data_IF_416189781881
#
_entry.id   IF_416189781881
#
_cell.length_a   1.000
_cell.length_b   1.000
_cell.length_c   1.000
_cell.angle_alpha   90.00
_cell.angle_beta   90.00
_cell.angle_gamma   90.00
#
_symmetry.space_group_name_H-M   'P 1'
#
loop_
_entity.id
_entity.type
_entity.pdbx_description
1 polymer ?
#
# COMPACT_ATOMS: atom_id res chain seq x y z
N UNK A 1 -3.95 -29.40 15.13
CA UNK A 1 -5.12 -29.80 14.69
C UNK A 1 -4.23 -28.30 13.76
N UNK A 2 -4.67 -28.53 12.19
CA UNK A 2 -4.25 -27.56 11.40
C UNK A 2 -4.64 -26.09 11.68
N UNK A 3 -3.72 -24.97 11.53
CA UNK A 3 -4.65 -23.37 12.05
C UNK A 3 -5.08 -22.94 11.24
N UNK A 4 -5.99 -22.12 10.95
CA UNK A 4 -7.21 -21.81 9.52
C UNK A 4 -6.43 -20.38 9.57
N UNK A 5 -5.89 -19.71 7.98
CA UNK A 5 -4.93 -18.43 7.60
C UNK A 5 -6.07 -17.61 7.09
N UNK A 6 -7.28 -18.37 6.59
CA UNK A 6 -8.35 -17.62 5.73
C UNK A 6 -9.04 -16.20 6.78
N UNK A 7 -8.88 -15.30 5.87
CA UNK A 7 -9.58 -14.15 6.40
C UNK A 7 -10.35 -13.44 5.31
N UNK A 8 -10.77 -11.94 5.81
CA UNK A 8 -11.25 -11.18 4.66
C UNK A 8 -10.93 -9.84 4.37
N UNK A 9 -10.96 -9.41 3.52
CA UNK A 9 -10.34 -7.88 3.13
C UNK A 9 -10.88 -7.84 2.06
N UNK A 10 -11.49 -6.48 2.07
CA UNK A 10 -12.22 -5.49 0.48
C UNK A 10 -13.31 -6.43 0.77
N UNK A 11 -14.06 -7.20 1.44
CA UNK A 11 -15.21 -8.15 1.35
C UNK A 11 -14.75 -9.56 0.55
N UNK A 12 -13.17 -9.83 -0.09
CA UNK A 12 -12.86 -10.81 -0.82
C UNK A 12 -12.26 -12.15 0.51
N UNK A 13 -12.54 -12.95 0.36
CA UNK A 13 -12.20 -13.90 0.73
C UNK A 13 -10.58 -14.22 0.42
N UNK A 14 -10.01 -14.34 1.10
CA UNK A 14 -8.25 -14.54 0.93
C UNK A 14 -7.83 -15.71 2.02
N UNK A 15 -7.13 -17.06 1.06
CA UNK A 15 -6.42 -17.98 1.43
C UNK A 15 -5.78 -17.66 3.36
N UNK A 16 -5.35 -16.36 2.68
CA UNK A 16 -4.06 -16.43 3.52
C UNK A 16 -3.93 -14.50 4.40
N UNK A 17 -3.46 -14.52 5.61
CA UNK A 17 -3.75 -12.74 5.62
C UNK A 17 -2.22 -12.23 5.03
N UNK A 18 -1.37 -13.07 4.14
CA UNK A 18 -0.56 -12.57 3.68
C UNK A 18 -0.28 -11.68 2.37
N UNK A 19 0.10 -10.74 2.12
CA UNK A 19 -0.62 -10.08 0.62
C UNK A 19 0.89 -9.28 -0.01
N UNK A 20 0.90 -9.67 -1.23
CA UNK A 20 2.03 -8.80 -1.63
C UNK A 20 1.40 -7.17 -2.08
N UNK A 21 2.50 -6.45 -1.88
CA UNK A 21 1.87 -5.19 -1.73
C UNK A 21 2.75 -4.59 -3.53
N UNK A 22 2.01 -3.61 -3.64
CA UNK A 22 2.87 -2.96 -4.54
C UNK A 22 3.63 -2.46 -4.62
N UNK A 23 5.05 -3.40 -6.04
CA UNK A 23 6.08 -2.92 -6.57
C UNK A 23 6.42 -3.86 -7.96
N UNK A 24 7.17 -3.17 -8.41
CA UNK A 24 8.10 -4.08 -9.78
C UNK A 24 7.55 -5.69 -9.81
N UNK A 25 8.14 -6.48 -8.92
CA UNK A 25 7.36 -7.97 -8.70
C UNK A 25 6.40 -7.83 -8.79
N UNK A 26 5.30 -7.20 -8.22
CA UNK A 26 3.94 -7.69 -8.82
C UNK A 26 3.41 -7.32 -9.79
N UNK A 27 4.15 -6.22 -11.34
CA UNK A 27 3.69 -5.79 -11.88
C UNK A 27 3.66 -6.85 -13.64
N UNK A 28 4.37 -7.68 -12.85
CA UNK A 28 4.95 -9.03 -14.60
C UNK A 28 4.38 -10.40 -13.97
N UNK A 29 3.44 -10.65 -15.12
CA UNK A 29 2.98 -12.00 -14.53
C UNK A 29 3.69 -13.26 -14.39
N UNK A 30 4.89 -13.54 -14.82
CA UNK A 30 5.60 -14.17 -14.52
C UNK A 30 5.93 -14.28 -12.74
N UNK A 31 6.31 -13.46 -12.37
CA UNK A 31 6.69 -12.78 -10.60
C UNK A 31 4.97 -13.07 -10.23
N UNK A 32 4.35 -12.20 -10.76
CA UNK A 32 3.15 -12.74 -10.03
C UNK A 32 2.73 -14.01 -9.67
N UNK A 33 2.85 -14.74 -10.78
CA UNK A 33 2.38 -16.31 -10.50
C UNK A 33 3.16 -17.00 -9.35
N UNK A 34 4.32 -16.45 -9.14
CA UNK A 34 5.54 -17.22 -8.20
C UNK A 34 5.62 -16.60 -7.12
N UNK A 35 4.45 -15.20 -6.53
CA UNK A 35 4.28 -14.77 -5.42
C UNK A 35 2.92 -15.35 -5.08
N UNK A 36 1.61 -16.02 -6.16
CA UNK A 36 0.88 -16.61 -5.72
C UNK A 36 1.31 -18.05 -5.01
N UNK A 37 1.89 -18.49 -5.57
CA UNK A 37 2.66 -20.38 -5.56
C UNK A 37 3.35 -19.87 -4.13
N UNK A 38 4.20 -19.17 -3.72
CA UNK A 38 4.07 -18.76 -2.56
C UNK A 38 3.82 -18.81 -1.31
N UNK A 39 2.34 -18.62 -1.43
CA UNK A 39 1.28 -18.37 -0.49
C UNK A 39 0.71 -16.95 -0.25
N UNK A 40 0.59 -15.94 -1.40
CA UNK A 40 0.27 -14.63 -1.37
C UNK A 40 -1.49 -14.99 -1.06
N UNK A 41 -1.88 -14.07 -0.51
CA UNK A 41 -3.85 -14.23 -0.34
C UNK A 41 -4.26 -13.22 -1.48
N UNK A 42 -3.93 -11.87 -1.52
CA UNK A 42 -4.08 -11.61 -2.37
C UNK A 42 -2.24 -10.58 -2.94
N UNK A 43 -2.60 -9.86 -4.17
CA UNK A 43 -1.79 -9.00 -4.92
C UNK A 43 -2.07 -7.96 -5.39
N UNK A 44 -1.22 -6.74 -4.84
CA UNK A 44 -1.57 -5.66 -5.37
C UNK A 44 -0.18 -5.10 -6.45
N UNK A 45 -1.09 -4.80 -7.74
CA UNK A 45 -0.03 -4.31 -8.57
C UNK A 45 0.71 -2.81 -8.55
N UNK A 46 1.73 -2.76 -8.97
CA UNK A 46 2.48 -1.89 -9.11
C UNK A 46 1.33 -0.15 -8.90
N UNK A 47 1.24 0.68 -8.55
CA UNK A 47 0.52 2.30 -8.66
C UNK A 47 0.69 2.44 -10.32
N UNK A 48 -0.18 3.06 -10.89
CA UNK A 48 -0.04 3.80 -11.77
C UNK A 48 -0.17 5.68 -11.24
N UNK A 49 0.85 6.04 -11.67
CA UNK A 49 1.19 7.36 -11.62
C UNK A 49 0.62 8.61 -12.81
N UNK A 50 0.01 9.78 -11.93
CA UNK A 50 -0.64 10.84 -12.95
C UNK A 50 0.65 10.99 -13.99
N UNK A 51 1.62 11.44 -13.21
CA UNK A 51 2.87 12.29 -13.82
C UNK A 51 3.28 11.55 -14.90
N UNK A 52 3.17 10.13 -14.90
CA UNK A 52 3.84 9.08 -16.14
C UNK A 52 2.58 9.61 -17.35
N UNK A 53 1.55 9.70 -16.82
CA UNK A 53 0.40 9.79 -18.19
C UNK A 53 0.61 11.01 -18.68
N UNK A 54 0.40 12.23 -18.05
CA UNK A 54 0.82 13.53 -18.19
C UNK A 54 2.37 13.47 -18.83
N UNK A 55 2.85 13.19 -18.54
CA UNK A 55 4.51 13.31 -19.28
C UNK A 55 4.34 12.74 -20.61
N UNK A 56 3.58 11.35 -20.65
CA UNK A 56 3.56 10.64 -21.99
C UNK A 56 2.62 11.90 -22.92
N UNK A 57 1.52 12.29 -22.45
CA UNK A 57 0.85 12.90 -23.42
C UNK A 57 1.47 14.23 -23.90
N UNK A 58 2.57 14.93 -22.86
CA UNK A 58 3.45 15.98 -23.41
C UNK A 58 4.42 15.41 -24.04
N UNK A 59 4.76 14.49 -24.04
CA UNK A 59 5.99 14.12 -24.78
C UNK A 59 5.46 14.22 -26.63
N UNK A 60 4.44 13.00 -26.09
CA UNK A 60 3.56 12.86 -27.63
C UNK A 60 3.09 14.37 -28.58
N UNK A 61 2.41 14.56 -27.56
CA UNK A 61 2.33 16.42 -28.26
C UNK A 61 3.60 16.91 -28.46
N UNK A 62 4.37 16.95 -28.25
CA UNK A 62 5.80 17.77 -28.24
C UNK A 62 6.14 17.03 -29.81
N UNK A 63 6.37 15.70 -29.97
CA UNK A 63 6.70 15.01 -31.20
C UNK A 63 5.82 14.81 -32.10
N UNK A 64 4.17 15.48 -31.61
CA UNK A 64 3.44 16.23 -33.24
C UNK A 64 3.50 17.42 -34.01
N UNK A 65 3.84 18.28 -32.75
CA UNK A 65 4.24 19.85 -33.17
C UNK A 65 5.33 19.63 -33.96
N UNK A 66 6.56 18.76 -33.32
CA UNK A 66 7.81 19.42 -33.89
C UNK A 66 7.80 18.18 -35.41
N UNK A 67 6.84 17.40 -35.35
CA UNK A 67 6.29 17.03 -36.66
C UNK A 67 5.57 17.97 -37.92
N UNK A 68 5.10 18.39 -37.37
CA UNK A 68 4.23 19.49 -38.16
C UNK A 68 4.82 20.43 -38.79
N UNK A 69 5.86 21.42 -37.89
CA UNK A 69 6.94 22.25 -38.46
C UNK A 69 8.12 21.78 -39.56
N UNK A 70 7.93 20.67 -39.79
CA UNK A 70 9.05 20.84 -40.51
C UNK A 70 8.96 20.17 -41.95
N UNK A 71 7.88 19.71 -42.44
CA UNK A 71 6.81 19.14 -43.60
C UNK A 71 5.89 19.62 -43.92
N UNK A 72 5.52 20.75 -44.54
CA UNK A 72 4.69 21.59 -45.41
C UNK A 72 3.62 20.52 -46.56
N UNK A 73 4.64 19.32 -46.78
CA UNK A 73 4.51 18.48 -48.04
C UNK A 73 4.21 17.16 -47.71
N UNK A 74 4.01 16.63 -46.09
CA UNK A 74 4.04 15.15 -45.90
C UNK A 74 2.81 14.77 -45.25
N UNK A 75 1.95 15.08 -45.86
CA UNK A 75 0.28 15.02 -45.33
C UNK A 75 0.33 13.45 -45.69
N UNK A 76 1.26 12.33 -45.63
CA UNK A 76 0.61 11.43 -46.29
C UNK A 76 1.54 10.34 -45.79
N UNK A 77 2.49 10.65 -44.64
CA UNK A 77 3.80 9.47 -44.18
C UNK A 77 4.00 9.71 -43.02
N UNK A 78 2.61 9.71 -42.13
CA UNK A 78 2.10 9.39 -40.62
C UNK A 78 2.21 7.88 -40.68
N UNK A 79 3.02 6.96 -39.94
CA UNK A 79 2.89 5.35 -39.74
C UNK A 79 1.34 6.04 -38.37
N UNK A 80 0.48 4.80 -38.98
CA UNK A 80 -0.60 4.62 -38.22
C UNK A 80 -0.52 4.65 -37.29
N UNK A 81 -0.90 5.44 -36.02
CA UNK A 81 -0.56 5.49 -34.76
C UNK A 81 -0.91 3.97 -33.83
N UNK A 82 -0.83 2.97 -34.69
CA UNK A 82 -1.54 2.08 -33.67
C UNK A 82 -0.72 1.10 -33.11
N UNK A 83 0.46 1.10 -32.67
CA UNK A 83 1.94 1.06 -32.46
C UNK A 83 2.00 1.34 -30.87
N UNK A 84 1.66 3.04 -30.28
CA UNK A 84 2.11 3.30 -28.93
C UNK A 84 1.10 3.15 -28.04
N UNK A 85 1.03 2.24 -27.29
CA UNK A 85 0.13 1.43 -26.10
C UNK A 85 1.07 2.67 -25.19
N UNK A 86 0.22 3.54 -25.01
CA UNK A 86 0.76 4.39 -23.63
C UNK A 86 0.65 4.10 -22.93
N UNK A 87 1.18 4.69 -21.68
CA UNK A 87 1.56 3.52 -19.89
C UNK A 87 0.37 3.32 -19.19
N UNK A 88 -0.87 3.98 -19.46
CA UNK A 88 -1.81 3.75 -19.34
C UNK A 88 -2.35 2.47 -19.64
N UNK A 89 -2.36 2.32 -21.23
CA UNK A 89 -3.01 0.99 -21.97
C UNK A 89 -1.51 -0.01 -21.81
N UNK A 90 -0.79 0.15 -21.38
CA UNK A 90 0.39 -0.97 -20.91
C UNK A 90 0.00 -1.68 -18.92
N UNK A 91 -0.54 -0.63 -18.63
CA UNK A 91 -0.65 -0.86 -17.65
C UNK A 91 -2.10 -2.04 -17.11
N UNK A 92 -3.20 -1.80 -18.34
CA UNK A 92 -4.30 -2.40 -17.87
C UNK A 92 -4.18 -4.09 -18.58
N UNK A 93 -3.27 -3.58 -19.93
CA UNK A 93 -2.70 -5.53 -20.58
C UNK A 93 -1.64 -6.28 -19.46
N UNK A 94 -1.31 -5.27 -18.94
CA UNK A 94 -0.80 -5.86 -17.70
C UNK A 94 -1.45 -6.92 -16.93
N UNK A 95 -2.17 -5.60 -16.45
CA UNK A 95 -3.62 -6.33 -15.49
C UNK A 95 -4.28 -7.45 -15.89
N UNK A 96 -5.06 -7.19 -16.85
CA UNK A 96 -5.93 -8.52 -17.64
C UNK A 96 -4.94 -10.24 -17.60
N UNK A 97 -3.83 -9.59 -18.01
CA UNK A 97 -2.63 -10.65 -18.17
C UNK A 97 -2.53 -11.56 -16.84
N UNK A 98 -2.46 -10.72 -15.59
CA UNK A 98 -2.41 -11.26 -14.58
C UNK A 98 -3.44 -11.47 -14.03
N UNK A 99 -4.43 -11.25 -13.95
CA UNK A 99 -5.67 -11.75 -13.58
C UNK A 99 -6.62 -12.54 -14.37
N UNK A 100 -5.92 -12.94 -15.45
CA UNK A 100 -6.50 -14.00 -16.64
C UNK A 100 -5.73 -15.41 -15.89
N UNK A 101 -4.54 -15.23 -15.55
CA UNK A 101 -3.65 -16.27 -14.84
C UNK A 101 -3.63 -16.29 -13.10
N UNK A 102 -4.40 -15.57 -12.52
CA UNK A 102 -4.43 -15.61 -11.23
C UNK A 102 -5.14 -16.47 -10.63
N UNK A 103 -5.23 -17.14 -9.48
CA UNK A 103 -6.19 -17.66 -8.52
C UNK A 103 -6.52 -16.97 -7.30
N UNK A 104 -5.77 -15.91 -6.99
CA UNK A 104 -5.93 -15.12 -5.98
C UNK A 104 -6.43 -13.73 -6.39
N UNK A 105 -7.11 -12.86 -5.66
CA UNK A 105 -7.80 -11.61 -6.08
C UNK A 105 -6.28 -10.65 -6.26
N UNK A 106 -6.77 -9.98 -7.39
CA UNK A 106 -5.80 -9.14 -7.95
C UNK A 106 -6.24 -7.42 -7.54
N UNK A 107 -5.29 -6.49 -7.30
CA UNK A 107 -6.05 -5.10 -6.82
C UNK A 107 -5.31 -4.66 -6.91
N UNK A 108 -6.00 -3.31 -8.37
CA UNK A 108 -5.44 -2.26 -8.94
C UNK A 108 -4.90 -1.12 -8.07
N UNK A 109 -4.02 -0.04 -8.22
CA UNK A 109 -3.36 0.62 -7.43
C UNK A 109 -3.14 1.80 -8.45
N UNK A 110 -3.80 3.19 -7.95
CA UNK A 110 -3.83 4.60 -8.75
C UNK A 110 -2.73 5.28 -7.66
N UNK A 111 -1.71 6.07 -8.39
CA UNK A 111 -1.53 7.17 -7.62
C UNK A 111 -2.12 8.30 -8.11
N UNK A 112 -2.82 9.15 -7.05
CA UNK A 112 -3.15 10.13 -7.64
C UNK A 112 -3.60 11.30 -6.74
N UNK A 113 -3.24 12.97 -7.31
CA UNK A 113 -3.15 13.99 -6.69
C UNK A 113 -4.43 14.89 -6.92
N UNK A 114 -5.21 14.59 -8.46
CA UNK A 114 -6.12 15.51 -8.87
C UNK A 114 -7.32 14.71 -9.06
N UNK A 115 -8.37 15.44 -9.15
CA UNK A 115 -9.92 14.74 -9.47
C UNK A 115 -9.72 14.20 -10.88
N UNK A 116 -9.13 14.94 -11.93
CA UNK A 116 -9.23 14.93 -13.32
C UNK A 116 -9.41 13.27 -13.89
N UNK A 117 -8.21 12.79 -14.66
CA UNK A 117 -8.11 11.26 -15.13
C UNK A 117 -8.40 10.62 -14.89
N UNK A 118 -8.28 10.36 -13.04
CA UNK A 118 -8.44 9.51 -12.22
C UNK A 118 -9.30 8.47 -12.29
N UNK A 119 -10.68 9.07 -12.17
CA UNK A 119 -11.69 8.33 -12.44
C UNK A 119 -12.22 7.83 -13.41
N UNK A 120 -11.35 7.99 -14.83
CA UNK A 120 -11.45 7.42 -15.97
C UNK A 120 -10.31 5.86 -15.92
N UNK A 121 -9.59 5.96 -15.18
CA UNK A 121 -8.68 4.66 -14.73
C UNK A 121 -8.95 3.78 -13.79
N UNK A 122 -10.02 4.51 -13.04
CA UNK A 122 -10.50 3.56 -11.84
C UNK A 122 -11.40 2.43 -12.53
N UNK A 123 -12.03 3.57 -13.30
CA UNK A 123 -13.04 2.94 -14.64
C UNK A 123 -12.43 1.37 -15.20
N UNK A 124 -11.36 2.05 -15.81
CA UNK A 124 -10.80 1.04 -16.95
C UNK A 124 -9.87 -0.27 -16.29
N UNK A 125 -9.30 0.49 -14.77
CA UNK A 125 -8.99 -0.73 -14.29
C UNK A 125 -10.15 -1.87 -13.77
N UNK A 126 -11.19 -1.46 -12.97
CA UNK A 126 -12.77 -2.42 -12.70
C UNK A 126 -12.41 -3.10 -14.13
N UNK A 127 -12.96 -2.40 -14.96
CA UNK A 127 -13.28 -2.88 -16.57
C UNK A 127 -11.89 -3.74 -16.44
N UNK A 128 -10.94 -3.85 -16.70
CA UNK A 128 -9.80 -5.01 -17.14
C UNK A 128 -10.40 -6.21 -15.67
N UNK A 129 -11.07 -5.85 -15.13
CA UNK A 129 -11.09 -6.89 -14.05
C UNK A 129 -10.09 -7.12 -12.84
N UNK A 130 -9.77 -5.98 -12.28
CA UNK A 130 -9.67 -5.87 -10.92
C UNK A 130 -10.53 -6.11 -9.98
N UNK A 131 -10.23 -7.12 -9.02
CA UNK A 131 -11.23 -7.25 -7.78
C UNK A 131 -11.52 -6.13 -6.95
N UNK A 132 -10.46 -5.32 -6.58
CA UNK A 132 -10.62 -3.96 -6.12
C UNK A 132 -9.70 -3.22 -6.23
N UNK A 133 -9.71 -2.29 -6.08
CA UNK A 133 -8.57 -1.07 -6.19
C UNK A 133 -7.87 -0.36 -4.94
N UNK A 134 -7.00 0.04 -4.98
CA UNK A 134 -5.72 0.83 -3.87
C UNK A 134 -5.65 2.39 -4.05
N UNK A 135 -6.53 3.10 -3.71
CA UNK A 135 -6.28 4.56 -3.92
C UNK A 135 -5.06 5.04 -3.01
N UNK A 136 -3.79 4.87 -3.96
CA UNK A 136 -2.67 5.61 -3.10
C UNK A 136 -2.56 7.81 -3.02
N UNK A 137 -3.06 7.92 -1.56
CA UNK A 137 -2.69 8.95 -1.40
C UNK A 137 -1.34 9.61 -1.46
N UNK A 138 -0.25 9.98 -2.12
CA UNK A 138 0.75 10.07 -1.70
C UNK A 138 0.71 12.08 -2.17
N UNK A 139 0.91 12.71 -1.06
CA UNK A 139 1.43 13.98 -0.99
C UNK A 139 2.21 14.52 -0.27
N UNK A 140 2.99 15.18 -0.84
CA UNK A 140 4.04 16.44 -0.12
C UNK A 140 3.31 17.89 -0.21
N UNK A 141 2.86 18.40 1.12
CA UNK A 141 2.28 19.72 1.87
C UNK A 141 3.39 20.44 2.10
N UNK A 142 3.85 21.01 0.44
CA UNK A 142 5.08 21.95 0.66
C UNK A 142 4.14 23.05 0.26
N UNK A 143 3.40 23.93 -0.25
CA UNK A 143 2.64 25.12 -0.16
C UNK A 143 2.26 25.27 1.39
N UNK A 144 2.90 27.07 1.68
CA UNK A 144 2.37 27.40 3.07
C UNK A 144 1.51 28.01 2.84
N UNK A 145 0.45 28.12 1.96
CA UNK A 145 -0.47 28.81 1.96
C UNK A 145 -1.43 27.97 1.93
N UNK A 146 -1.07 26.29 1.87
CA UNK A 146 -2.51 25.53 2.20
C UNK A 146 -2.59 25.05 3.58
N UNK A 147 -3.78 24.94 3.80
CA UNK A 147 -3.84 24.74 5.57
C UNK A 147 -4.06 22.97 5.15
N UNK A 148 -4.39 22.31 6.54
CA UNK A 148 -4.40 21.09 6.95
C UNK A 148 -5.64 20.69 5.92
N UNK A 149 -6.51 21.75 6.84
CA UNK A 149 -8.28 21.62 5.95
C UNK A 149 -8.38 21.30 4.27
N UNK A 150 -7.05 22.38 3.91
CA UNK A 150 -7.30 22.40 2.59
C UNK A 150 -7.12 21.21 1.54
N UNK A 151 -5.98 20.29 2.31
CA UNK A 151 -5.36 19.41 2.14
C UNK A 151 -6.46 18.25 2.80
N UNK A 152 -6.94 17.87 3.45
CA UNK A 152 -7.91 16.69 3.99
C UNK A 152 -9.18 16.99 3.08
N UNK A 153 -9.39 18.28 2.86
CA UNK A 153 -10.50 18.09 1.80
C UNK A 153 -10.63 17.73 0.55
N UNK A 154 -9.12 18.29 -0.22
CA UNK A 154 -8.88 17.55 -1.21
C UNK A 154 -8.74 16.19 -1.50
N UNK A 155 -8.31 15.33 -0.67
CA UNK A 155 -8.14 13.73 -0.64
C UNK A 155 -9.51 13.28 -0.59
N UNK A 156 -10.56 13.90 0.57
CA UNK A 156 -12.07 13.59 0.96
C UNK A 156 -12.54 13.69 -0.71
N UNK A 157 -12.39 15.08 -1.28
CA UNK A 157 -13.22 15.39 -2.66
C UNK A 157 -12.83 14.07 -3.63
N UNK A 158 -11.44 13.80 -4.08
CA UNK A 158 -11.10 12.75 -4.74
C UNK A 158 -11.20 11.11 -4.24
N UNK A 159 -11.23 10.57 -3.03
CA UNK A 159 -11.70 9.58 -3.00
C UNK A 159 -13.48 9.57 -3.13
N UNK A 160 -14.17 10.51 -2.93
CA UNK A 160 -15.89 10.22 -3.23
C UNK A 160 -15.84 10.34 -4.38
N UNK A 161 -15.28 10.87 -5.67
CA UNK A 161 -15.08 11.30 -6.99
C UNK A 161 -14.51 9.67 -7.53
N UNK A 162 -13.37 9.03 -7.13
CA UNK A 162 -13.34 7.89 -7.28
C UNK A 162 -14.38 6.50 -6.82
N UNK A 163 -14.61 6.45 -5.38
CA UNK A 163 -16.03 5.62 -4.62
C UNK A 163 -17.07 6.17 -5.84
N UNK A 164 -17.45 7.06 -6.32
CA UNK A 164 -18.81 7.40 -6.92
C UNK A 164 -18.73 6.73 -8.62
N UNK A 165 -17.34 6.40 -8.94
CA UNK A 165 -16.90 5.84 -10.38
C UNK A 165 -16.99 4.31 -10.61
N UNK A 166 -16.88 3.52 -9.72
CA UNK A 166 -16.65 1.92 -9.38
C UNK A 166 -17.59 1.24 -8.59
N UNK A 167 -17.29 0.59 -8.96
CA UNK A 167 -18.15 -0.65 -7.87
C UNK A 167 -17.89 -1.35 -7.38
N UNK A 168 -16.34 -2.05 -7.53
CA UNK A 168 -15.48 -2.86 -6.74
C UNK A 168 -14.83 -2.22 -5.55
N UNK A 169 -14.77 -2.82 -4.14
CA UNK A 169 -13.89 -2.26 -3.19
C UNK A 169 -12.87 -1.64 -3.30
N UNK A 170 -12.96 -0.39 -2.68
CA UNK A 170 -12.29 0.63 -2.61
C UNK A 170 -10.77 0.45 -1.19
N UNK A 171 -10.30 0.89 -1.39
CA UNK A 171 -9.11 0.75 -0.22
C UNK A 171 -8.16 2.33 -0.19
N UNK A 172 -7.69 2.99 0.85
CA UNK A 172 -7.41 4.21 0.95
C UNK A 172 -5.67 3.99 1.60
N UNK A 173 -4.69 4.48 1.07
CA UNK A 173 -3.29 4.36 1.39
C UNK A 173 -3.02 5.12 1.77
N UNK A 174 -2.97 5.41 2.98
CA UNK A 174 -2.88 6.83 3.61
C UNK A 174 -1.36 7.06 4.46
N UNK A 175 -0.97 8.65 4.28
CA UNK A 175 0.00 8.86 5.08
C UNK A 175 -0.22 9.16 6.82
N UNK A 176 1.24 8.58 7.29
CA UNK A 176 1.17 9.18 8.87
C UNK A 176 0.88 10.51 9.55
N UNK A 177 1.06 11.70 8.27
CA UNK A 177 1.50 13.00 8.73
C UNK A 177 0.15 13.86 8.17
N UNK A 178 -1.43 13.38 8.67
CA UNK A 178 -2.36 14.11 9.06
C UNK A 178 -1.82 14.38 10.50
N UNK A 179 -2.83 15.56 10.71
CA UNK A 179 -2.66 16.07 12.44
C UNK A 179 -3.38 15.72 13.16
N UNK A 180 -4.85 15.63 12.70
CA UNK A 180 -5.52 14.55 13.41
C UNK A 180 -6.21 13.43 12.88
N UNK A 181 -5.35 12.37 12.70
CA UNK A 181 -5.11 11.13 12.12
C UNK A 181 -6.28 10.49 12.05
N UNK A 182 -7.01 10.28 13.54
CA UNK A 182 -8.01 8.85 13.85
C UNK A 182 -9.41 9.66 13.01
N UNK A 183 -9.70 11.13 13.22
CA UNK A 183 -10.55 11.71 13.14
C UNK A 183 -10.55 12.06 11.60
N UNK A 184 -9.33 12.31 10.84
CA UNK A 184 -9.22 12.30 9.25
C UNK A 184 -9.60 10.67 8.53
N UNK A 185 -9.13 9.24 9.12
CA UNK A 185 -9.46 8.54 8.82
C UNK A 185 -10.74 7.88 8.78
N UNK A 186 -11.85 8.12 10.05
CA UNK A 186 -13.23 8.12 9.52
C UNK A 186 -13.50 9.18 8.34
N UNK A 187 -13.37 10.03 8.40
CA UNK A 187 -13.66 10.85 7.15
C UNK A 187 -13.86 9.95 5.94
N UNK A 188 -12.07 9.54 5.84
CA UNK A 188 -12.01 9.03 4.35
C UNK A 188 -12.97 7.66 4.50
N UNK A 189 -13.21 7.34 5.34
CA UNK A 189 -14.28 5.78 5.43
C UNK A 189 -15.77 6.54 5.22
N UNK A 190 -16.32 7.37 5.42
CA UNK A 190 -17.26 8.14 5.66
C UNK A 190 -17.59 8.70 4.04
N UNK A 191 -16.21 9.15 3.59
CA UNK A 191 -16.03 9.39 1.86
C UNK A 191 -16.54 8.16 1.03
N UNK A 192 -16.61 6.91 1.72
CA UNK A 192 -16.74 5.63 0.92
C UNK A 192 -15.57 4.31 0.50
N UNK A 193 -14.47 4.90 1.20
CA UNK A 193 -13.68 3.91 1.85
C UNK A 193 -14.04 2.76 2.35
N UNK A 194 -13.73 1.15 1.63
CA UNK A 194 -13.93 -0.35 2.01
C UNK A 194 -12.76 0.06 3.34
N UNK A 195 -11.87 0.08 3.08
CA UNK A 195 -10.86 -0.17 3.49
C UNK A 195 -9.54 0.71 3.92
N UNK A 196 -8.66 1.11 5.00
CA UNK A 196 -7.12 1.57 4.75
C UNK A 196 -5.85 1.13 4.95
N UNK A 197 -5.18 1.56 4.18
CA UNK A 197 -3.87 0.68 4.39
C UNK A 197 -2.88 1.60 4.99
N UNK A 198 -2.43 1.48 5.88
CA UNK A 198 -1.37 1.83 6.88
C UNK A 198 -0.20 1.51 6.81
N UNK A 199 0.95 2.31 6.64
CA UNK A 199 1.02 3.53 5.63
C UNK A 199 1.81 3.70 4.47
N UNK A 200 1.60 4.51 3.57
CA UNK A 200 2.76 4.82 2.60
C UNK A 200 3.98 5.51 2.92
N UNK A 201 4.87 4.62 2.38
CA UNK A 201 6.18 5.35 2.40
C UNK A 201 6.14 6.46 1.86
N UNK A 202 6.81 7.10 2.61
CA UNK A 202 7.67 8.69 2.05
C UNK A 202 9.16 8.50 1.95
N UNK A 203 9.47 8.24 0.26
CA UNK A 203 10.99 8.48 -0.01
C UNK A 203 11.19 9.90 0.29
N UNK A 204 12.61 9.92 0.72
CA UNK A 204 12.94 10.88 0.90
C UNK A 204 14.20 11.65 0.36
N UNK A 205 14.54 12.59 -0.41
CA UNK A 205 15.84 12.85 -1.27
C UNK A 205 17.23 12.94 -0.29
N UNK A 206 18.30 12.21 -0.99
CA UNK A 206 19.34 12.63 -0.44
C UNK A 206 19.82 13.46 -1.28
N UNK A 207 21.36 13.92 -0.76
CA UNK A 207 22.45 15.13 -1.05
C UNK A 207 23.92 14.27 -1.37
N UNK A 208 24.14 14.20 -2.23
CA UNK A 208 25.20 13.89 -3.09
C UNK A 208 26.06 14.52 -2.85
N UNK A 209 27.67 14.85 -1.78
CA UNK A 209 28.62 15.57 -1.29
C UNK A 209 29.33 16.01 -2.46
N UNK A 210 29.74 14.83 -3.36
CA UNK A 210 30.33 15.22 -4.59
C UNK A 210 29.45 15.88 -5.53
N UNK A 211 28.96 15.88 -5.99
CA UNK A 211 28.09 16.28 -6.90
C UNK A 211 27.55 17.49 -6.86
N UNK A 212 26.98 18.08 -5.30
CA UNK A 212 26.37 18.83 -4.57
C UNK A 212 24.79 19.06 -5.01
N UNK A 213 24.47 17.67 -5.03
CA UNK A 213 23.27 17.78 -6.19
C UNK A 213 22.24 16.87 -5.23
N UNK A 214 20.50 16.94 -5.51
CA UNK A 214 19.44 16.32 -4.66
C UNK A 214 19.26 15.30 -5.54
N UNK A 215 19.53 13.98 -4.73
CA UNK A 215 19.65 12.82 -5.59
C UNK A 215 18.11 12.05 -4.83
N UNK A 216 17.84 10.88 -5.77
CA UNK A 216 16.97 9.85 -4.91
C UNK A 216 17.35 8.69 -4.84
N UNK A 217 17.52 8.60 -3.79
CA UNK A 217 17.64 7.06 -3.12
C UNK A 217 16.24 6.20 -2.80
N UNK A 218 16.56 5.12 -2.83
CA UNK A 218 15.65 4.48 -2.50
C UNK A 218 16.52 3.16 -1.02
N UNK A 219 16.15 3.77 -0.07
CA UNK A 219 16.13 2.87 1.21
C UNK A 219 15.11 2.17 1.22
N UNK A 220 14.87 0.48 1.47
CA UNK A 220 14.01 -0.51 1.69
C UNK A 220 14.13 0.12 3.30
N UNK A 221 12.52 -0.81 3.41
CA UNK A 221 11.97 -0.39 4.88
C UNK A 221 12.39 -1.47 5.66
N UNK A 222 12.70 -1.67 7.02
CA UNK A 222 13.25 -1.98 7.97
C UNK A 222 12.03 -2.60 9.27
N UNK A 223 12.53 -3.83 9.51
CA UNK A 223 11.20 -4.26 10.05
C UNK A 223 10.74 -3.36 11.87
N UNK A 224 11.61 -2.52 12.14
CA UNK A 224 11.10 -1.55 13.57
C UNK A 224 10.04 -0.45 12.56
N UNK A 225 9.91 -0.14 11.55
CA UNK A 225 8.75 0.60 10.95
C UNK A 225 7.49 0.14 11.31
N UNK A 226 7.46 -1.21 11.07
CA UNK A 226 6.27 -1.75 11.55
C UNK A 226 5.44 -0.92 12.76
N UNK A 227 6.06 -0.60 13.58
CA UNK A 227 5.68 0.04 15.05
C UNK A 227 5.07 1.37 14.53
N UNK A 228 4.94 2.21 13.88
CA UNK A 228 3.74 3.15 13.56
C UNK A 228 2.78 2.41 12.77
N UNK A 229 2.25 1.85 11.96
CA UNK A 229 0.75 1.54 11.13
C UNK A 229 0.71 0.14 12.74
N UNK A 230 1.20 -0.04 13.11
CA UNK A 230 0.65 -1.08 14.21
C UNK A 230 0.25 -0.35 15.66
N UNK A 231 0.81 1.06 15.83
CA UNK A 231 -0.23 1.48 16.52
C UNK A 231 -1.25 2.14 16.16
N UNK A 232 -1.33 2.80 14.82
CA UNK A 232 -2.35 3.61 14.40
C UNK A 232 -3.90 2.05 14.37
N UNK A 233 -3.46 1.37 13.52
CA UNK A 233 -4.43 0.40 13.93
C UNK A 233 -4.75 0.14 14.97
N UNK A 234 -4.16 -0.28 16.17
CA UNK A 234 -4.64 -0.80 17.71
C UNK A 234 -5.83 0.20 17.67
N UNK A 235 -5.39 1.96 17.94
CA UNK A 235 -6.09 2.43 18.02
C UNK A 235 -7.85 2.94 17.06
N UNK A 236 -7.49 2.46 15.44
CA UNK A 236 -8.31 2.77 14.68
C UNK A 236 -9.30 1.44 14.73
N UNK A 237 -8.84 0.07 14.77
CA UNK A 237 -9.94 -0.97 15.08
C UNK A 237 -11.01 -1.01 16.26
N UNK A 238 -11.14 -0.17 17.14
CA UNK A 238 -12.11 -0.56 17.85
C UNK A 238 -13.19 1.09 17.83
N UNK A 239 -12.39 2.03 16.73
CA UNK A 239 -13.14 3.20 16.35
C UNK A 239 -13.74 3.24 14.88
N UNK A 240 -13.96 2.54 14.48
CA UNK A 240 -14.03 2.50 13.15
C UNK A 240 -15.23 1.16 13.11
N UNK A 241 -16.36 1.50 11.97
CA UNK A 241 -17.57 0.18 11.68
C UNK A 241 -16.38 -0.87 11.77
N UNK A 242 -17.24 -2.26 12.04
CA UNK A 242 -16.66 -3.31 11.62
C UNK A 242 -16.53 -3.87 10.42
N UNK A 243 -17.13 -3.12 9.44
CA UNK A 243 -17.13 -3.86 8.07
C UNK A 243 -15.98 -2.95 7.63
N UNK A 244 -14.59 -1.87 7.85
CA UNK A 244 -14.00 -1.64 7.36
C UNK A 244 -12.75 -2.16 7.54
N UNK A 245 -11.56 -2.61 6.66
CA UNK A 245 -10.94 -3.41 6.68
C UNK A 245 -9.36 -2.40 6.95
N UNK A 246 -8.50 -2.72 7.61
CA UNK A 246 -7.19 -2.23 8.25
C UNK A 246 -6.18 -3.40 7.37
N UNK A 247 -5.18 -2.72 6.69
CA UNK A 247 -3.69 -3.51 6.11
C UNK A 247 -2.83 -2.66 6.95
N UNK A 248 -1.73 -3.78 7.50
CA UNK A 248 -0.66 -3.38 8.07
C UNK A 248 0.52 -2.95 6.44
N UNK A 249 0.91 -2.15 6.36
CA UNK A 249 1.94 -2.19 5.43
C UNK A 249 3.36 -1.36 5.85
N UNK A 250 4.42 -1.34 5.51
CA UNK A 250 5.79 -1.15 6.21
C UNK A 250 6.61 -1.52 7.46
N UNK A 251 7.39 -2.48 7.05
CA UNK A 251 7.91 -2.94 8.22
C UNK A 251 8.20 -4.75 8.93
N UNK A 252 6.81 -4.91 7.69
CA UNK A 252 6.68 -6.79 7.93
C UNK A 252 7.62 -7.43 6.42
N UNK A 253 8.50 -8.15 7.32
CA UNK A 253 9.16 -9.29 6.66
C UNK A 253 9.24 -10.69 7.71
N UNK A 254 8.45 -10.99 8.87
CA UNK A 254 8.77 -12.32 8.44
C UNK A 254 7.50 -12.51 9.42
N UNK A 255 7.12 -13.54 9.65
CA UNK A 255 5.62 -14.20 10.23
C UNK A 255 5.49 -13.87 11.74
N UNK A 256 6.19 -13.41 12.70
CA UNK A 256 6.04 -12.56 13.76
C UNK A 256 5.69 -10.97 13.44
N UNK A 257 6.27 -10.52 12.68
CA UNK A 257 5.29 -9.52 12.21
C UNK A 257 4.01 -9.51 11.61
N UNK A 258 3.67 -10.09 10.91
CA UNK A 258 2.77 -10.44 10.42
C UNK A 258 1.41 -10.71 11.96
N UNK A 259 1.88 -11.89 12.86
CA UNK A 259 0.97 -12.28 14.40
C UNK A 259 0.93 -10.50 15.25
N UNK A 260 2.38 -9.83 15.12
CA UNK A 260 1.88 -8.47 15.78
C UNK A 260 1.08 -7.09 14.50
N UNK A 261 0.71 -7.77 13.44
CA UNK A 261 0.02 -6.92 12.41
C UNK A 261 -1.41 -7.40 13.13
N UNK A 262 -2.22 -8.46 12.88
CA UNK A 262 -2.59 -9.33 13.19
C UNK A 262 -3.78 -8.82 14.59
N UNK A 263 -2.64 -9.24 15.72
CA UNK A 263 -3.32 -8.81 17.18
C UNK A 263 -3.72 -8.07 17.20
N UNK A 264 -2.84 -6.84 16.61
CA UNK A 264 -3.41 -4.97 17.11
C UNK A 264 -4.62 -4.77 16.24
N UNK A 265 -5.07 -5.62 15.49
CA UNK A 265 -6.64 -5.68 14.50
C UNK A 265 -6.29 -5.32 13.05
N UNK A 266 -5.02 -5.56 12.17
CA UNK A 266 -5.67 -5.78 10.82
C UNK A 266 -5.80 -6.78 9.85
N UNK A 267 -6.51 -6.70 9.09
CA UNK A 267 -7.11 -7.74 8.04
C UNK A 267 -6.48 -8.77 7.45
N UNK A 268 -5.38 -7.98 7.22
CA UNK A 268 -3.96 -8.60 6.10
C UNK A 268 -2.61 -7.82 6.95
N UNK A 269 -1.77 -8.27 6.08
CA UNK A 269 -0.33 -7.85 6.43
C UNK A 269 0.46 -7.86 4.78
N UNK A 270 1.10 -6.60 4.83
CA UNK A 270 1.52 -6.38 3.52
C UNK A 270 2.90 -6.32 3.18
N UNK A 271 3.54 -6.86 2.26
CA UNK A 271 4.95 -7.48 2.11
C UNK A 271 5.48 -6.59 0.90
N UNK A 272 6.56 -5.89 0.94
CA UNK A 272 7.11 -5.31 -0.29
C UNK A 272 8.51 -5.75 -0.54
N UNK A 273 9.66 -4.27 0.71
CA UNK A 273 10.83 -4.48 0.84
C UNK A 273 11.46 -6.01 1.23
N UNK A 274 11.09 -6.66 1.99
CA UNK A 274 11.07 -8.32 2.27
C UNK A 274 11.17 -8.76 1.25
N UNK A 275 10.38 -8.88 0.55
CA UNK A 275 10.34 -9.75 -0.75
C UNK A 275 11.09 -9.03 -2.05
N UNK A 276 11.55 -7.97 -2.50
CA UNK A 276 12.15 -7.58 -3.40
C UNK A 276 13.97 -7.95 -2.46
N UNK A 277 14.25 -8.16 -1.59
CA UNK A 277 15.21 -8.47 -0.91
C UNK A 277 15.51 -10.12 -0.71
N UNK A 278 14.90 -11.05 -0.81
CA UNK A 278 14.58 -12.42 -0.23
C UNK A 278 13.89 -12.91 -1.67
N UNK A 279 13.43 -12.24 -2.42
CA UNK A 279 12.47 -13.15 -3.53
C UNK A 279 11.30 -14.08 -3.07
N UNK A 280 10.17 -13.83 -3.99
CA UNK A 280 8.50 -14.48 -3.92
C UNK A 280 9.00 -15.33 -3.00
N UNK A 281 9.26 -16.51 -2.98
CA UNK A 281 9.64 -17.57 -2.28
C UNK A 281 9.87 -17.28 -0.78
N UNK A 282 10.19 -16.08 -0.13
CA UNK A 282 10.05 -15.78 1.13
C UNK A 282 8.60 -15.64 1.82
N UNK A 283 7.53 -15.70 0.92
CA UNK A 283 6.42 -15.75 1.35
C UNK A 283 6.08 -16.99 2.48
N UNK A 284 6.40 -18.34 1.57
CA UNK A 284 6.32 -19.31 2.63
C UNK A 284 7.00 -19.73 3.41
N UNK A 285 8.17 -18.95 3.49
CA UNK A 285 8.93 -18.86 5.14
C UNK A 285 7.60 -18.30 5.95
N UNK A 286 7.64 -17.35 5.92
CA UNK A 286 6.95 -16.20 6.32
C UNK A 286 5.13 -16.79 6.66
N UNK A 287 4.90 -17.85 6.02
CA UNK A 287 3.54 -18.17 6.28
C UNK A 287 3.62 -19.44 7.24
N UNK A 288 5.50 -20.10 7.10
CA UNK A 288 5.41 -21.26 7.61
C UNK A 288 5.80 -20.39 9.25
N UNK A 289 6.53 -19.59 9.43
CA UNK A 289 6.73 -19.27 11.00
C UNK A 289 5.48 -18.29 11.55
N UNK A 290 4.30 -17.65 11.06
CA UNK A 290 2.82 -17.75 11.46
C UNK A 290 2.21 -18.91 11.69
N UNK A 291 2.17 -19.40 11.03
CA UNK A 291 1.77 -21.36 11.41
C UNK A 291 2.33 -22.14 12.55
N UNK A 292 3.64 -21.99 12.59
CA UNK A 292 4.05 -22.33 13.75
C UNK A 292 3.65 -21.62 15.32
N UNK A 293 3.81 -20.18 15.29
CA UNK A 293 3.42 -19.10 16.51
C UNK A 293 2.12 -19.66 16.98
N UNK A 294 1.21 -19.24 16.00
CA UNK A 294 -0.17 -19.57 16.09
C UNK A 294 -0.77 -21.28 16.77
N UNK A 295 0.39 -21.65 16.51
CA UNK A 295 0.00 -23.70 16.64
C UNK A 295 0.45 -23.20 18.26
N UNK A 296 1.79 -22.83 18.50
CA UNK A 296 2.54 -22.39 20.01
C UNK A 296 2.00 -22.05 20.83
N UNK A 297 1.19 -21.03 20.02
CA UNK A 297 -0.02 -20.37 21.56
C UNK A 297 -1.17 -20.24 21.19
N UNK A 298 -1.57 -22.23 20.85
CA UNK A 298 -2.90 -22.60 20.87
C UNK A 298 -3.73 -21.50 19.95
N UNK A 299 -3.69 -20.65 18.92
CA UNK A 299 -4.58 -20.20 18.01
C UNK A 299 -4.88 -20.91 17.19
N UNK A 300 -6.52 -21.05 16.75
CA UNK A 300 -6.87 -21.69 15.93
C UNK A 300 -7.55 -21.03 14.65
N UNK A 301 -7.46 -19.97 14.37
CA UNK A 301 -7.74 -19.36 13.51
C UNK A 301 -6.99 -17.63 13.18
N UNK A 302 -6.50 -16.83 12.11
CA UNK A 302 -6.70 -15.51 12.06
C UNK A 302 -7.79 -14.68 12.51
N UNK A 303 -8.71 -15.22 12.37
CA UNK A 303 -10.06 -14.43 12.59
C UNK A 303 -9.86 -14.62 14.54
N UNK A 304 -9.51 -15.62 14.88
CA UNK A 304 -9.30 -15.48 16.58
C UNK A 304 -7.93 -14.22 17.48
N UNK A 305 -6.79 -14.53 15.97
CA UNK A 305 -5.98 -13.49 16.80
C UNK A 305 -6.08 -12.74 16.97
N UNK A 306 -6.76 -11.82 15.41
CA UNK A 306 -7.29 -10.56 15.38
C UNK A 306 -7.92 -9.69 16.21
N UNK A 307 -7.12 -8.62 16.14
CA UNK A 307 -7.58 -7.48 17.67
C UNK A 307 -7.41 -7.99 18.89
N UNK A 308 -6.75 -8.86 18.88
CA UNK A 308 -6.80 -9.80 20.48
C UNK A 308 -5.71 -8.54 21.00
N UNK A 309 -5.10 -8.04 20.97
CA UNK A 309 -4.47 -6.66 21.53
C UNK A 309 -4.34 -5.25 21.10
N UNK A 310 -5.95 -4.98 20.12
CA UNK A 310 -5.86 -3.59 19.60
C UNK A 310 -6.28 -2.85 21.56
N UNK A 311 -6.58 -1.49 21.02
CA UNK A 311 -6.75 -0.78 22.12
C UNK A 311 -8.08 -1.05 23.42
N UNK A 312 -8.99 -1.48 22.59
CA UNK A 312 -10.27 -2.18 22.83
C UNK A 312 -9.84 -3.55 23.84
N UNK A 313 -8.80 -4.29 23.44
CA UNK A 313 -8.65 -5.82 24.20
C UNK A 313 -7.44 -6.17 25.24
N UNK A 314 -6.87 -4.87 25.38
CA UNK A 314 -5.51 -4.86 25.97
C UNK A 314 -6.02 -4.42 27.68
N UNK A 315 -5.23 -4.33 28.66
CA UNK A 315 -5.77 -4.00 30.01
C UNK A 315 -5.09 -2.09 30.54
N UNK A 316 -4.21 -2.01 29.82
CA UNK A 316 -4.06 -0.75 29.75
C UNK A 316 -4.08 0.15 28.29
N UNK A 317 -5.19 0.64 27.74
CA UNK A 317 -5.70 1.41 26.64
C UNK A 317 -4.05 2.36 26.14
N UNK A 318 -3.93 3.27 27.19
CA UNK A 318 -2.96 4.45 27.17
C UNK A 318 -1.64 3.77 26.53
N UNK A 319 -1.27 2.84 26.58
CA UNK A 319 -0.08 1.84 26.40
C UNK A 319 0.20 1.97 24.46
N UNK A 320 -1.24 2.17 23.69
CA UNK A 320 -0.70 3.04 22.32
C UNK A 320 -1.26 4.69 22.32
N UNK A 321 -1.36 5.16 23.45
CA UNK A 321 -1.14 6.51 23.70
C UNK A 321 0.04 7.35 24.27
N UNK A 322 0.11 8.53 24.55
CA UNK A 322 1.18 9.48 25.06
C UNK A 322 1.63 8.78 26.29
N UNK A 323 1.23 7.73 27.19
CA UNK A 323 1.75 7.68 28.32
C UNK A 323 2.63 6.19 28.01
N UNK A 324 2.70 5.53 27.14
CA UNK A 324 3.75 4.93 27.07
C UNK A 324 5.10 5.52 26.53
N UNK A 325 5.22 6.90 26.18
CA UNK A 325 6.45 7.82 25.71
C UNK A 325 7.37 7.14 27.17
N UNK A 326 6.80 7.66 28.76
CA UNK A 326 7.40 7.79 29.64
C UNK A 326 7.90 6.14 29.93
N UNK A 327 7.30 4.86 29.74
CA UNK A 327 7.32 3.87 29.81
C UNK A 327 8.70 3.56 29.02
N UNK A 328 8.54 3.87 27.69
CA UNK A 328 9.55 3.78 26.68
C UNK A 328 11.31 4.17 27.07
N UNK A 329 10.77 5.37 27.51
CA UNK A 329 12.21 6.19 27.91
C UNK A 329 12.35 5.64 29.21
N UNK A 330 11.97 5.12 29.90
CA UNK A 330 12.44 4.13 31.35
C UNK A 330 13.21 2.65 31.31
N UNK A 331 12.28 2.09 30.04
CA UNK A 331 12.61 0.77 29.49
C UNK A 331 14.31 0.72 29.01
N UNK A 332 14.86 2.08 28.55
CA UNK A 332 16.03 2.48 27.75
C UNK A 332 17.32 1.86 29.03
N UNK A 333 17.52 0.51 28.78
CA UNK A 333 19.09 0.08 30.04
C UNK A 333 20.29 1.05 29.25
N UNK A 334 21.41 1.58 29.41
CA UNK A 334 22.50 1.47 29.09
C UNK A 334 23.11 0.69 28.90
N UNK A 335 24.01 0.49 27.62
CA UNK A 335 24.46 -0.65 26.99
C UNK A 335 26.19 -1.23 28.28
N UNK A 336 25.94 -1.87 28.87
CA UNK A 336 27.13 -1.57 29.34
C UNK A 336 29.05 -2.12 28.39
N UNK A 337 29.58 -1.38 28.84
CA UNK A 337 30.90 -0.62 28.26
C UNK A 337 31.67 -2.43 27.22
N UNK A 338 31.74 -1.90 26.25
CA UNK A 338 32.04 -2.64 24.89
C UNK A 338 30.71 -3.43 24.26
N UNK A 339 29.44 -3.54 24.89
CA UNK A 339 28.03 -3.86 23.88
C UNK A 339 27.61 -2.80 22.97
N UNK A 340 27.60 -3.82 21.81
CA UNK A 340 27.02 -2.82 20.09
C UNK A 340 25.57 -2.26 20.72
N UNK A 341 25.34 -1.29 20.55
CA UNK A 341 23.98 -0.85 20.16
C UNK A 341 23.10 -1.45 19.19
N UNK A 342 23.35 -1.51 17.97
CA UNK A 342 23.48 -2.17 16.99
C UNK A 342 22.79 -4.28 16.95
N UNK A 343 23.22 -4.20 18.13
CA UNK A 343 22.50 -5.47 18.52
C UNK A 343 21.25 -6.14 19.04
N UNK A 344 20.67 -5.29 19.27
CA UNK A 344 19.13 -5.11 19.97
C UNK A 344 18.14 -4.93 19.26
#
# INVERSE_FOLDING_TARGET
MSVDLRTHYLGLELRSPIVASASPLTGAPATARLIEEAGAGAIVLPSLFEEEIVSEEIALNRSLEAGSEQFAEALAYFPTIESFAGVGDRYLASLERIKSGAGVPVIASLNATTVGGWVRYARLMQDAGADALELNLYRVAADPRRTAADIEAADLELIAAVRGSVSVPLAVKLSPFYSAFSGFARRVVEAGADGLVLFNRFYQPDIDLESLDVVARVDLIRPSELRLPMRWIAILRPQLPAGVCLAATSGVHSGIDVVKALMVGADVAMMTSALLLLGPGHLGRVEEELRAWMTEHEYESVSQLRGSANQASVDDPSAFERANYMNTLHSWATPEAGESVLSR
#
